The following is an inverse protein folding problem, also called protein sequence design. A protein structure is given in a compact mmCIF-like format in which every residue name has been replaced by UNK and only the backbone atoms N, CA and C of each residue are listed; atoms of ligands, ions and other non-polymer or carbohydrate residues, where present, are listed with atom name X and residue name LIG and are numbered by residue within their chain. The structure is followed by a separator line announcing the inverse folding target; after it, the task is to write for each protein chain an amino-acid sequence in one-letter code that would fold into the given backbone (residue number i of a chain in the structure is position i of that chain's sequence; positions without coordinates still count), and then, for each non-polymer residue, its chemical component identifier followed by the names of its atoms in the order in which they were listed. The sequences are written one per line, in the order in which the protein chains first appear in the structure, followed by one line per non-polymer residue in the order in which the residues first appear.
data_IF_660797968449
#
_entry.id   IF_660797968449
#
_cell.length_a   1.000
_cell.length_b   1.000
_cell.length_c   1.000
_cell.angle_alpha   90.00
_cell.angle_beta   90.00
_cell.angle_gamma   90.00
#
_symmetry.space_group_name_H-M   'P 1'
#
loop_
_entity.id
_entity.type
_entity.pdbx_description
1 polymer ?
#
# COMPACT_ATOMS: atom_id res chain seq x y z
N UNK A 1 -21.46 17.93 18.40
CA UNK A 1 -21.26 16.94 17.90
C UNK A 1 -19.76 16.53 18.32
N UNK A 2 -19.65 15.39 18.80
CA UNK A 2 -18.24 15.13 18.81
C UNK A 2 -17.29 15.26 18.07
N UNK A 3 -16.29 15.97 18.23
CA UNK A 3 -15.11 15.96 17.21
C UNK A 3 -14.86 14.60 16.57
N UNK A 4 -14.64 14.48 15.64
CA UNK A 4 -14.10 13.19 15.03
C UNK A 4 -12.54 13.87 15.12
N UNK A 5 -11.99 12.47 15.28
CA UNK A 5 -10.43 12.89 15.63
C UNK A 5 -10.07 11.41 15.49
N UNK A 6 -9.48 11.16 13.95
CA UNK A 6 -8.43 10.26 13.26
C UNK A 6 -7.19 9.99 13.34
N UNK A 7 -6.39 9.08 13.83
CA UNK A 7 -4.83 8.61 13.65
C UNK A 7 -5.31 7.23 12.43
N UNK A 8 -4.76 7.40 11.44
CA UNK A 8 -3.91 6.15 10.66
C UNK A 8 -2.29 6.05 10.97
N UNK A 9 -2.17 4.78 11.25
CA UNK A 9 -0.92 4.33 11.52
C UNK A 9 -0.96 3.07 10.26
N UNK A 10 0.91 3.61 10.01
CA UNK A 10 0.99 3.09 8.83
C UNK A 10 2.76 2.74 8.89
N UNK A 11 3.29 1.54 8.30
CA UNK A 11 4.69 1.68 8.80
C UNK A 11 5.59 2.82 7.46
N UNK A 12 5.24 3.38 6.92
CA UNK A 12 5.80 4.02 6.28
C UNK A 12 5.02 4.33 5.13
N UNK A 13 5.38 6.13 4.41
CA UNK A 13 4.81 6.71 3.51
C UNK A 13 6.00 6.45 2.25
N UNK A 14 6.38 5.52 1.82
CA UNK A 14 7.30 5.53 1.16
C UNK A 14 7.03 5.56 -0.81
N UNK A 15 6.54 4.44 -1.41
CA UNK A 15 5.62 4.02 -2.24
C UNK A 15 5.06 2.67 -1.89
N UNK A 16 3.70 2.59 -2.70
CA UNK A 16 3.05 0.98 -2.78
C UNK A 16 1.31 1.89 -2.53
N UNK A 17 0.94 0.82 -2.34
CA UNK A 17 -1.11 0.77 -2.62
C UNK A 17 -1.49 1.56 -1.38
N UNK A 18 -0.81 0.89 -0.24
CA UNK A 18 -1.47 1.16 1.25
C UNK A 18 -0.92 2.72 1.45
N UNK A 19 -0.19 3.14 1.28
CA UNK A 19 0.96 3.99 1.79
C UNK A 19 -0.03 5.04 0.74
N UNK A 20 -0.08 4.90 -0.78
CA UNK A 20 -1.02 5.60 -1.25
C UNK A 20 -2.27 6.06 -1.22
N UNK A 21 -3.24 4.97 -0.63
CA UNK A 21 -4.20 5.42 0.42
C UNK A 21 -4.64 5.52 1.83
N UNK A 22 -3.45 5.55 2.27
CA UNK A 22 -3.32 6.41 3.60
C UNK A 22 -3.00 8.27 2.79
N UNK A 23 -2.51 8.52 2.05
CA UNK A 23 -2.69 10.10 1.68
C UNK A 23 -3.59 10.07 1.26
N UNK A 24 -4.11 9.51 0.03
CA UNK A 24 -5.96 9.56 -0.10
C UNK A 24 -6.60 9.66 0.77
N UNK A 25 -6.46 9.43 2.06
CA UNK A 25 -7.88 9.43 3.34
C UNK A 25 -7.74 10.39 3.84
N UNK A 26 -6.10 11.00 4.03
CA UNK A 26 -5.57 12.03 4.86
C UNK A 26 -6.11 13.12 3.87
N UNK A 27 -6.05 13.27 2.88
CA UNK A 27 -6.25 14.69 1.93
C UNK A 27 -7.48 14.95 1.59
N UNK A 28 -8.69 14.00 1.65
CA UNK A 28 -9.86 13.51 1.43
C UNK A 28 -10.20 14.27 2.66
N UNK A 29 -9.80 13.87 3.78
CA UNK A 29 -10.51 14.36 5.37
C UNK A 29 -9.84 15.93 5.37
N UNK A 30 -8.57 16.38 4.91
CA UNK A 30 -8.33 18.07 5.14
C UNK A 30 -9.44 18.64 4.05
N UNK A 31 -9.46 18.18 3.00
CA UNK A 31 -10.46 18.28 1.74
C UNK A 31 -11.95 18.76 2.66
N UNK A 32 -12.17 18.02 3.25
CA UNK A 32 -13.51 18.18 4.21
C UNK A 32 -13.64 18.86 5.86
N UNK A 33 -12.51 19.59 5.64
CA UNK A 33 -11.73 20.70 7.36
C UNK A 33 -12.08 19.62 8.21
N UNK A 34 -11.65 18.34 8.06
CA UNK A 34 -11.32 17.29 9.13
C UNK A 34 -9.96 17.17 9.51
N UNK A 35 -9.49 17.86 10.79
CA UNK A 35 -8.03 17.68 11.06
C UNK A 35 -8.17 15.76 11.48
N UNK A 36 -7.07 15.56 10.80
CA UNK A 36 -6.64 14.13 10.80
C UNK A 36 -4.95 13.89 11.27
N UNK A 37 -4.80 12.30 11.92
CA UNK A 37 -2.97 12.09 12.29
C UNK A 37 -2.50 11.33 11.09
N UNK A 38 -0.97 10.89 10.94
CA UNK A 38 -0.71 9.86 10.77
C UNK A 38 0.64 9.46 11.73
N UNK A 39 0.24 8.15 12.12
CA UNK A 39 1.65 7.87 12.69
C UNK A 39 2.36 6.59 12.13
N UNK A 40 3.71 7.49 11.56
CA UNK A 40 4.40 6.41 10.52
C UNK A 40 5.90 6.64 11.10
N UNK A 41 6.83 5.73 10.44
CA UNK A 41 8.35 5.52 10.31
C UNK A 41 8.78 6.55 9.68
N UNK A 42 7.96 7.60 8.80
CA UNK A 42 8.74 8.50 7.89
C UNK A 42 8.11 7.86 6.37
N UNK A 43 8.77 8.57 5.80
CA UNK A 43 8.72 8.17 3.55
C UNK A 43 8.56 9.17 2.63
N UNK A 44 8.74 9.08 1.81
CA UNK A 44 9.03 10.43 0.75
C UNK A 44 7.28 11.14 0.26
N UNK A 45 6.23 10.24 0.57
CA UNK A 45 5.18 10.82 0.49
C UNK A 45 4.30 11.66 1.27
N UNK A 46 5.13 11.99 2.43
CA UNK A 46 4.51 12.71 3.52
C UNK A 46 4.66 14.29 3.30
N UNK A 47 5.60 14.73 1.94
CA UNK A 47 5.52 15.85 0.97
C UNK A 47 4.14 15.87 0.32
N UNK A 48 3.49 15.05 0.15
CA UNK A 48 2.24 14.95 -0.80
C UNK A 48 0.96 15.22 0.28
N UNK A 49 1.28 15.45 1.66
CA UNK A 49 -0.15 15.63 2.68
C UNK A 49 -0.32 17.27 2.92
N UNK A 50 -1.50 17.52 3.31
CA UNK A 50 -2.21 18.69 3.60
C UNK A 50 -1.30 19.40 4.82
N UNK A 51 -0.63 20.19 4.39
CA UNK A 51 0.11 20.88 5.70
C UNK A 51 -0.61 21.25 6.82
N UNK A 52 -1.79 21.56 6.56
CA UNK A 52 -2.54 22.36 7.35
C UNK A 52 -3.28 21.21 8.62
N UNK A 53 -3.77 20.45 7.77
CA UNK A 53 -5.00 19.71 8.82
C UNK A 53 -4.69 18.15 8.81
N UNK A 54 -3.10 17.73 7.95
CA UNK A 54 -2.75 16.37 8.23
C UNK A 54 -1.13 16.33 8.80
N UNK A 55 -1.49 15.90 10.66
CA UNK A 55 -0.35 16.17 11.00
C UNK A 55 0.33 14.71 11.54
N UNK A 56 1.76 14.97 10.89
CA UNK A 56 2.51 13.45 11.18
C UNK A 56 3.29 13.56 12.46
N UNK A 57 3.05 12.22 13.22
CA UNK A 57 4.18 12.08 14.23
C UNK A 57 4.78 10.58 13.74
N UNK A 58 6.53 11.05 14.01
CA UNK A 58 7.21 9.73 13.87
C UNK A 58 7.26 8.88 15.17
N UNK A 59 7.21 7.58 14.96
CA UNK A 59 7.59 6.45 15.78
C UNK A 59 7.87 5.41 14.51
N UNK A 60 9.02 4.31 15.32
CA UNK A 60 9.30 3.46 14.96
C UNK A 60 8.33 2.59 14.70
N UNK A 61 7.28 2.78 14.06
CA UNK A 61 6.27 1.50 13.92
C UNK A 61 6.20 0.26 12.61
N UNK A 62 7.38 0.62 11.87
CA UNK A 62 7.79 -0.35 10.39
C UNK A 62 8.75 -1.32 11.59
N UNK A 63 9.00 -1.20 13.17
CA UNK A 63 10.05 -2.14 13.90
C UNK A 63 9.28 -3.58 13.57
N UNK A 64 10.78 -4.87 13.49
CA UNK A 64 10.37 -6.04 13.46
C UNK A 64 10.59 -6.68 14.57
N UNK A 65 11.38 -6.18 15.26
CA UNK A 65 11.52 -6.29 16.72
C UNK A 65 10.13 -6.90 17.65
N UNK A 66 9.50 -7.12 18.08
CA UNK A 66 8.47 -7.55 18.88
C UNK A 66 8.97 -7.05 19.99
N UNK A 67 9.75 -7.33 20.71
CA UNK A 67 10.22 -6.65 21.78
C UNK A 67 9.98 -5.41 22.14
N UNK A 68 9.87 -4.85 21.38
CA UNK A 68 9.82 -3.06 21.25
C UNK A 68 8.07 -3.11 20.83
N UNK A 69 7.12 -3.61 20.54
CA UNK A 69 5.37 -3.38 20.32
C UNK A 69 5.26 -2.97 21.74
N UNK A 70 5.23 -3.41 22.60
CA UNK A 70 4.59 -2.97 24.36
C UNK A 70 5.30 -1.12 24.10
N UNK A 71 6.49 -1.05 24.23
CA UNK A 71 6.76 0.45 24.66
C UNK A 71 6.29 1.08 23.49
N UNK A 72 6.20 0.69 22.19
CA UNK A 72 6.22 1.59 21.04
C UNK A 72 3.98 1.76 20.90
N UNK A 73 3.73 0.50 21.78
CA UNK A 73 2.04 0.79 21.64
C UNK A 73 2.15 1.89 22.94
N UNK A 74 2.79 1.88 24.17
CA UNK A 74 2.60 2.87 25.20
C UNK A 74 2.70 4.16 24.31
N UNK A 75 3.71 4.46 23.55
CA UNK A 75 4.05 5.42 22.98
C UNK A 75 2.59 5.99 21.86
N UNK A 76 2.39 5.52 21.09
CA UNK A 76 0.87 5.35 20.44
C UNK A 76 -0.28 5.49 21.20
N UNK A 77 -0.25 4.92 22.75
CA UNK A 77 -0.92 5.50 23.59
C UNK A 77 -1.46 6.83 24.37
N UNK A 78 -0.27 6.99 24.62
CA UNK A 78 0.17 8.33 24.99
C UNK A 78 -0.36 9.42 23.97
N UNK A 79 0.44 9.34 22.69
CA UNK A 79 0.05 10.44 21.15
C UNK A 79 -1.62 10.30 21.25
N UNK A 80 -2.46 9.12 21.45
CA UNK A 80 -3.98 9.17 21.32
C UNK A 80 -4.31 9.96 22.22
N UNK A 81 -4.01 9.98 23.17
CA UNK A 81 -4.64 10.74 24.60
C UNK A 81 -4.26 12.44 24.73
N UNK A 82 -3.01 12.58 23.84
CA UNK A 82 -2.46 13.88 24.48
C UNK A 82 -3.75 14.58 23.22
N UNK A 83 -4.00 14.27 21.70
CA UNK A 83 -4.47 14.70 21.24
C UNK A 83 -6.26 14.00 20.64
N UNK A 84 -7.14 14.03 21.85
CA UNK A 84 -8.52 13.33 22.10
C UNK A 84 -8.55 12.74 20.63
N UNK A 85 -7.94 11.50 20.33
CA UNK A 85 -8.18 10.47 19.25
C UNK A 85 -9.35 9.44 19.64
N UNK A 86 -9.71 9.15 18.99
CA UNK A 86 -11.52 8.59 19.04
C UNK A 86 -11.41 7.36 18.05
N UNK A 87 -10.87 7.29 16.92
CA UNK A 87 -10.83 6.70 15.91
C UNK A 87 -9.15 6.59 15.77
N UNK A 88 -9.07 4.49 15.65
CA UNK A 88 -7.02 4.69 14.74
C UNK A 88 -7.55 3.64 13.75
N UNK A 89 -7.29 3.95 12.83
CA UNK A 89 -7.28 3.12 11.47
C UNK A 89 -5.72 2.66 11.60
N UNK A 90 -5.77 1.11 11.83
CA UNK A 90 -4.19 0.39 11.32
C UNK A 90 -4.27 -0.43 10.29
N UNK A 91 -3.29 0.36 9.17
CA UNK A 91 -3.36 -0.24 7.35
C UNK A 91 -1.95 -1.75 7.03
N UNK A 92 -1.10 -2.05 8.63
CA UNK A 92 -0.76 -3.26 8.66
C UNK A 92 -0.25 -4.04 9.88
N UNK A 93 -0.12 -5.11 9.86
CA UNK A 93 0.07 -6.40 10.70
C UNK A 93 0.88 -5.87 12.02
N UNK A 94 2.50 -5.31 11.76
CA UNK A 94 2.73 -5.06 12.90
C UNK A 94 2.32 -3.74 13.52
N UNK A 95 1.85 -2.64 13.20
CA UNK A 95 1.08 -1.59 13.79
C UNK A 95 -0.57 -2.45 14.59
N UNK A 96 -1.05 -3.07 14.23
CA UNK A 96 -1.75 -3.40 14.48
C UNK A 96 -1.83 -4.50 15.80
N UNK A 97 -0.52 -5.26 16.01
CA UNK A 97 0.03 -5.67 17.71
C UNK A 97 0.46 -4.59 18.30
N UNK A 98 0.94 -3.55 17.90
CA UNK A 98 1.61 -2.26 18.44
C UNK A 98 0.18 -1.72 19.20
N UNK A 99 -0.61 -1.53 18.55
CA UNK A 99 -2.19 -1.39 18.52
C UNK A 99 -3.26 -2.35 19.58
N UNK A 100 -2.83 -3.63 19.17
CA UNK A 100 -3.26 -4.90 20.49
C UNK A 100 -2.90 -4.92 22.04
N UNK A 101 -1.67 -4.38 22.08
CA UNK A 101 -1.11 -3.95 22.97
C UNK A 101 -0.88 -3.02 24.05
N UNK A 102 -1.79 -2.11 23.70
CA UNK A 102 -2.08 -0.54 24.09
C UNK A 102 -3.17 -0.80 25.04
N UNK A 103 -3.24 0.11 26.00
CA UNK A 103 -4.96 -0.08 27.05
C UNK A 103 -5.78 0.83 25.64
N UNK A 104 -7.09 0.30 25.04
CA UNK A 104 -7.97 0.98 24.34
C UNK A 104 -9.20 1.21 24.98
N UNK A 105 -9.13 2.48 26.41
CA UNK A 105 -10.20 2.79 27.00
C UNK A 105 -10.72 4.13 25.93
N UNK A 106 -11.66 3.78 25.74
CA UNK A 106 -12.96 4.49 24.94
C UNK A 106 -12.14 4.79 23.41
N UNK A 107 -11.47 4.20 22.46
CA UNK A 107 -10.78 4.42 21.86
C UNK A 107 -11.32 3.00 20.37
N UNK A 108 -11.56 3.48 19.48
CA UNK A 108 -12.26 2.76 18.47
C UNK A 108 -11.39 2.43 17.35
N UNK A 109 -11.55 1.14 17.51
CA UNK A 109 -10.16 0.32 16.08
C UNK A 109 -10.59 0.24 14.57
N UNK A 110 -10.26 0.07 13.44
CA UNK A 110 -10.07 -0.52 12.41
C UNK A 110 -9.10 -0.46 12.15
N UNK A 111 -9.35 -1.60 10.76
CA UNK A 111 -7.97 -2.31 10.16
C UNK A 111 -8.68 -2.56 9.01
N UNK A 112 -7.57 -2.35 7.76
CA UNK A 112 -7.66 -2.47 6.59
C UNK A 112 -6.88 -3.52 6.08
N UNK A 113 -7.35 -4.53 5.50
CA UNK A 113 -6.87 -5.93 4.66
C UNK A 113 -6.56 -5.74 3.24
N UNK A 114 -5.34 -4.97 2.82
CA UNK A 114 -4.94 -4.82 1.63
C UNK A 114 -4.65 -5.71 0.91
N UNK A 115 -4.49 -7.27 1.38
CA UNK A 115 -4.07 -8.81 1.16
C UNK A 115 -4.66 -9.95 1.45
N UNK A 116 -4.68 -10.86 1.02
CA UNK A 116 -4.53 -12.42 1.90
C UNK A 116 -3.03 -12.89 1.88
N UNK A 117 -2.41 -12.54 3.37
CA UNK A 117 -1.65 -12.44 3.71
C UNK A 117 -1.37 -14.52 3.96
N UNK A 118 -0.23 -14.79 2.95
CA UNK A 118 0.35 -16.23 3.42
C UNK A 118 1.09 -16.67 4.72
N UNK A 119 1.67 -17.98 4.46
CA UNK A 119 2.23 -18.25 5.76
C UNK A 119 1.84 -19.59 6.55
N UNK A 120 2.45 -20.53 6.18
CA UNK A 120 1.78 -21.91 6.68
C UNK A 120 2.59 -21.95 8.12
N UNK A 121 3.66 -21.27 8.81
CA UNK A 121 3.99 -21.23 10.10
C UNK A 121 2.85 -21.10 11.49
N UNK A 122 2.85 -21.48 12.47
CA UNK A 122 1.82 -21.11 13.44
C UNK A 122 2.15 -19.59 13.92
N UNK A 123 3.76 -19.18 14.07
CA UNK A 123 3.85 -17.80 14.20
C UNK A 123 3.72 -16.43 13.46
N UNK A 124 3.45 -17.03 12.07
CA UNK A 124 3.10 -16.62 10.43
C UNK A 124 1.48 -15.72 10.91
N UNK A 125 1.08 -17.40 11.07
CA UNK A 125 -0.56 -17.80 11.11
C UNK A 125 -1.32 -16.40 12.51
N UNK A 126 -0.75 -16.93 14.11
CA UNK A 126 -0.35 -15.59 14.61
C UNK A 126 -0.17 -14.41 14.35
N UNK A 127 0.89 -13.58 13.83
CA UNK A 127 1.13 -12.45 13.36
C UNK A 127 -0.33 -11.78 12.21
N UNK A 128 -0.33 -12.62 11.64
CA UNK A 128 -1.35 -12.34 10.70
C UNK A 128 -2.52 -12.02 11.16
N UNK A 129 -3.08 -12.43 12.13
CA UNK A 129 -4.32 -12.17 13.16
C UNK A 129 -4.22 -10.98 13.47
N UNK A 130 -3.37 -10.01 13.90
CA UNK A 130 -3.16 -9.21 14.64
C UNK A 130 -4.25 -7.71 14.15
N UNK A 131 -4.35 -7.53 12.66
CA UNK A 131 -5.65 -6.90 11.61
C UNK A 131 -6.65 -7.15 12.37
N UNK A 132 -7.36 -8.71 12.61
CA UNK A 132 -8.75 -9.16 12.82
C UNK A 132 -8.88 -8.99 13.78
N UNK A 133 -8.02 -8.59 15.22
CA UNK A 133 -8.26 -8.11 16.16
C UNK A 133 -9.03 -6.44 16.67
N UNK A 134 -9.36 -5.72 15.43
CA UNK A 134 -9.81 -4.49 15.30
C UNK A 134 -11.34 -4.50 15.80
N UNK A 135 -12.06 -3.57 15.79
CA UNK A 135 -13.49 -3.42 16.50
C UNK A 135 -14.61 -3.73 14.79
N UNK A 136 -13.32 -2.81 13.73
CA UNK A 136 -14.03 -2.76 12.72
C UNK A 136 -12.72 -2.98 11.47
N UNK A 137 -13.46 -3.70 10.56
CA UNK A 137 -12.82 -4.61 9.50
C UNK A 137 -13.17 -4.10 7.93
N UNK A 138 -12.13 -3.60 7.44
CA UNK A 138 -12.16 -3.74 6.02
C UNK A 138 -11.47 -4.09 4.94
N UNK A 139 -12.18 -4.96 4.45
CA UNK A 139 -11.52 -5.43 3.02
C UNK A 139 -11.78 -4.67 1.53
N UNK A 140 -10.57 -4.93 0.93
CA UNK A 140 -10.38 -4.22 -0.18
C UNK A 140 -11.21 -4.92 -1.45
N UNK A 141 -11.72 -5.85 -0.90
CA UNK A 141 -12.77 -6.09 -2.18
C UNK A 141 -13.46 -7.78 -1.19
N UNK A 142 -14.56 -8.27 -2.64
CA UNK A 142 -15.07 -9.71 -1.64
C UNK A 142 -14.05 -10.59 -1.75
N UNK A 143 -13.16 -11.05 -2.35
CA UNK A 143 -12.37 -11.86 -2.46
C UNK A 143 -11.26 -12.13 -1.14
N UNK A 144 -11.20 -11.05 -0.34
CA UNK A 144 -10.38 -10.59 0.23
C UNK A 144 -11.14 -10.78 1.50
N UNK A 145 -12.55 -10.42 1.69
CA UNK A 145 -13.62 -10.45 2.94
C UNK A 145 -13.31 -12.02 3.03
N UNK A 146 -14.16 -12.52 1.80
CA UNK A 146 -14.50 -14.55 2.31
C UNK A 146 -13.30 -14.59 2.83
N UNK A 147 -12.09 -15.00 1.89
CA UNK A 147 -10.68 -15.06 2.75
C UNK A 147 -10.60 -15.17 3.94
N UNK A 148 -10.69 -13.82 4.42
CA UNK A 148 -10.29 -13.45 5.74
C UNK A 148 -11.34 -13.76 6.66
N UNK A 149 -12.57 -13.89 6.30
CA UNK A 149 -13.35 -14.39 7.19
C UNK A 149 -13.12 -15.80 7.67
N UNK A 150 -12.60 -16.74 6.11
CA UNK A 150 -12.82 -18.35 6.86
C UNK A 150 -11.15 -18.37 7.12
N UNK A 151 -10.23 -17.86 6.90
CA UNK A 151 -9.02 -18.30 7.29
C UNK A 151 -8.71 -17.83 9.16
N UNK A 152 -9.55 -16.39 9.38
CA UNK A 152 -9.26 -16.03 10.56
C UNK A 152 -10.58 -16.52 11.77
N UNK A 153 -11.63 -17.36 11.44
CA UNK A 153 -12.55 -17.46 11.90
C UNK A 153 -13.71 -16.18 12.02
N UNK A 154 -13.79 -15.49 11.75
CA UNK A 154 -14.53 -13.93 11.85
C UNK A 154 -16.09 -14.33 11.70
N UNK A 155 -16.67 -14.34 13.08
CA UNK A 155 -17.87 -14.59 13.07
C UNK A 155 -18.83 -13.77 13.40
N UNK A 156 -18.31 -12.46 14.13
CA UNK A 156 -19.30 -11.82 15.00
C UNK A 156 -18.85 -10.27 14.63
N UNK A 157 -18.08 -9.55 13.56
CA UNK A 157 -17.03 -8.61 13.11
C UNK A 157 -17.97 -8.14 12.15
N UNK A 158 -17.84 -6.67 12.36
CA UNK A 158 -18.27 -5.40 11.29
C UNK A 158 -17.31 -5.26 9.95
N UNK A 159 -17.17 -6.39 8.97
CA UNK A 159 -16.59 -6.58 7.76
C UNK A 159 -17.17 -5.75 6.59
N UNK A 160 -16.68 -4.41 6.17
CA UNK A 160 -17.11 -4.24 5.07
C UNK A 160 -16.39 -4.07 3.76
N UNK A 161 -16.39 -4.58 2.60
CA UNK A 161 -15.79 -3.99 1.48
C UNK A 161 -15.84 -2.67 1.35
N UNK A 162 -14.61 -2.24 1.22
CA UNK A 162 -14.21 -0.63 0.72
C UNK A 162 -13.28 -1.06 -0.41
N UNK A 163 -13.57 -1.05 -2.09
CA UNK A 163 -12.46 -1.15 -2.77
C UNK A 163 -11.56 0.06 -2.73
N UNK A 164 -10.61 0.18 -3.42
CA UNK A 164 -9.88 1.00 -3.81
C UNK A 164 -9.91 1.80 -4.65
N UNK A 165 -10.08 3.10 -4.49
CA UNK A 165 -10.81 4.61 -4.94
C UNK A 165 -9.62 4.96 -5.83
N UNK A 166 -9.65 6.00 -7.14
CA UNK A 166 -8.67 6.49 -7.51
C UNK A 166 -8.90 7.71 -7.37
N UNK A 167 -8.07 9.23 -7.79
CA UNK A 167 -8.46 10.92 -7.98
C UNK A 167 -8.71 10.54 -9.39
N UNK A 168 -9.82 10.43 -9.82
CA UNK A 168 -10.63 10.55 -11.16
C UNK A 168 -10.15 11.98 -11.85
N UNK A 169 -10.00 13.43 -11.25
CA UNK A 169 -9.57 14.29 -11.41
C UNK A 169 -8.59 14.72 -12.12
N UNK A 170 -7.45 14.74 -10.91
CA UNK A 170 -6.09 14.32 -11.29
C UNK A 170 -5.70 13.50 -12.43
N UNK A 171 -6.00 12.06 -12.64
CA UNK A 171 -5.60 11.10 -13.84
C UNK A 171 -6.73 11.61 -14.85
N UNK A 172 -7.89 11.85 -14.68
CA UNK A 172 -8.18 12.68 -15.88
C UNK A 172 -7.98 13.73 -16.78
N UNK A 173 -7.05 14.95 -16.43
CA UNK A 173 -6.06 15.75 -16.82
C UNK A 173 -5.47 15.43 -18.25
N UNK A 174 -5.47 16.16 -18.92
CA UNK A 174 -4.18 16.26 -19.98
C UNK A 174 -3.33 15.99 -20.18
N UNK A 175 -2.77 15.24 -20.37
CA UNK A 175 -0.89 14.96 -20.56
C UNK A 175 -0.43 16.18 -21.33
N UNK A 176 0.28 17.19 -20.38
CA UNK A 176 1.39 18.03 -20.98
C UNK A 176 2.20 17.06 -22.28
N UNK A 177 1.99 17.54 -23.49
CA UNK A 177 2.72 17.52 -24.75
C UNK A 177 3.98 16.91 -24.36
N UNK A 178 4.89 18.72 -23.54
CA UNK A 178 6.18 18.02 -23.52
C UNK A 178 6.42 17.15 -22.50
N UNK A 179 6.15 17.11 -21.49
CA UNK A 179 6.30 15.61 -21.19
C UNK A 179 6.30 14.27 -21.50
N UNK A 180 5.60 13.88 -22.19
CA UNK A 180 5.01 13.21 -22.95
C UNK A 180 6.19 13.07 -23.90
N UNK A 181 6.64 13.98 -24.74
CA UNK A 181 7.74 14.18 -25.69
C UNK A 181 9.23 13.82 -24.85
N UNK A 182 9.22 14.41 -23.75
CA UNK A 182 10.64 13.85 -23.27
C UNK A 182 10.85 13.01 -22.66
N UNK A 183 9.64 12.25 -21.98
CA UNK A 183 9.61 10.84 -21.79
C UNK A 183 9.93 9.83 -22.88
N UNK A 184 9.25 10.17 -24.27
CA UNK A 184 9.37 9.62 -25.54
C UNK A 184 10.61 9.51 -25.61
N UNK A 185 11.67 10.50 -25.85
CA UNK A 185 13.02 11.11 -26.14
C UNK A 185 13.73 10.11 -25.48
N UNK A 186 14.00 10.76 -24.36
CA UNK A 186 14.45 10.05 -23.01
C UNK A 186 14.84 8.61 -22.84
N UNK A 187 13.58 7.80 -23.00
CA UNK A 187 13.40 6.06 -23.51
C UNK A 187 13.60 5.42 -24.15
N UNK A 188 13.93 6.60 -25.68
CA UNK A 188 14.24 6.31 -26.96
C UNK A 188 13.76 5.59 -27.33
N UNK A 189 11.82 5.81 -26.71
CA UNK A 189 10.43 5.07 -27.42
C UNK A 189 10.53 4.88 -28.88
N UNK A 190 10.00 3.94 -29.41
CA UNK A 190 10.03 3.63 -31.24
C UNK A 190 8.02 4.22 -31.25
N UNK A 191 7.86 4.86 -31.52
CA UNK A 191 6.52 5.55 -32.01
C UNK A 191 5.61 4.71 -32.93
N UNK A 192 6.63 3.91 -33.83
CA UNK A 192 6.04 3.15 -34.93
C UNK A 192 5.64 1.72 -33.87
N UNK A 193 6.21 1.53 -33.02
CA UNK A 193 5.99 0.21 -33.02
C UNK A 193 4.10 0.17 -31.29
N UNK A 194 3.78 -0.94 -31.56
CA UNK A 194 2.23 -1.16 -30.72
C UNK A 194 3.09 -0.62 -29.35
N UNK A 195 2.64 -0.20 -28.00
CA UNK A 195 2.87 -0.11 -26.61
C UNK A 195 2.52 -1.28 -25.78
N UNK A 196 3.03 -2.37 -24.98
CA UNK A 196 2.32 -2.58 -24.13
C UNK A 196 2.98 -2.35 -22.84
N UNK A 197 2.24 -1.85 -22.14
CA UNK A 197 2.94 -0.86 -20.81
C UNK A 197 2.48 -2.38 -19.74
N UNK A 198 3.45 -2.70 -18.65
CA UNK A 198 3.03 -3.56 -17.74
C UNK A 198 3.89 -2.56 -16.20
N UNK A 199 2.62 -1.81 -15.80
CA UNK A 199 3.03 -0.95 -14.76
C UNK A 199 2.72 -2.06 -13.43
N UNK A 200 4.20 -2.43 -13.24
CA UNK A 200 4.10 -3.28 -11.65
C UNK A 200 5.30 -3.48 -10.69
N UNK A 201 5.74 -3.13 -9.98
CA UNK A 201 6.76 -3.45 -9.44
C UNK A 201 7.40 -5.01 -9.65
N UNK A 202 8.73 -4.97 -10.06
CA UNK A 202 9.78 -6.17 -10.33
C UNK A 202 9.92 -6.97 -9.09
N UNK A 203 8.82 -8.11 -8.96
CA UNK A 203 8.78 -8.96 -8.34
C UNK A 203 8.37 -9.87 -9.31
N UNK A 204 8.77 -11.53 -8.87
CA UNK A 204 8.12 -12.85 -9.04
C UNK A 204 7.01 -13.04 -8.78
N UNK A 205 6.26 -12.57 -8.06
CA UNK A 205 4.69 -12.96 -7.95
C UNK A 205 3.71 -11.94 -9.21
N UNK A 206 4.83 -11.15 -9.46
CA UNK A 206 3.89 -10.11 -10.65
C UNK A 206 3.75 -10.51 -11.99
N UNK A 207 4.58 -11.72 -12.11
CA UNK A 207 4.74 -12.30 -13.36
C UNK A 207 5.21 -11.74 -14.48
N UNK A 208 6.45 -10.80 -14.65
CA UNK A 208 7.23 -10.55 -15.55
C UNK A 208 7.81 -11.06 -16.59
N UNK A 209 8.41 -12.85 -15.67
CA UNK A 209 9.27 -13.94 -16.07
C UNK A 209 7.92 -14.58 -17.51
N UNK A 210 6.71 -14.83 -16.87
CA UNK A 210 5.75 -15.32 -16.96
C UNK A 210 5.31 -14.68 -18.39
N UNK A 211 5.52 -13.43 -18.35
CA UNK A 211 4.87 -12.39 -19.24
C UNK A 211 5.67 -12.24 -20.60
N UNK A 212 7.15 -12.52 -20.59
CA UNK A 212 8.00 -12.67 -21.46
C UNK A 212 7.94 -14.01 -22.31
N UNK A 213 7.46 -15.20 -21.54
CA UNK A 213 7.60 -16.20 -22.48
C UNK A 213 6.35 -16.10 -23.70
N UNK A 214 5.14 -15.34 -22.72
CA UNK A 214 3.93 -14.86 -23.94
C UNK A 214 3.89 -14.05 -24.86
N UNK A 215 5.35 -12.81 -24.74
CA UNK A 215 5.47 -11.96 -25.84
C UNK A 215 6.38 -12.92 -26.66
N UNK A 216 7.21 -13.94 -26.49
CA UNK A 216 7.42 -14.71 -27.59
C UNK A 216 6.79 -15.42 -28.42
N UNK A 217 5.43 -15.48 -28.24
CA UNK A 217 4.57 -16.20 -29.14
C UNK A 217 4.06 -15.02 -29.83
N UNK A 218 3.73 -13.98 -29.73
CA UNK A 218 3.73 -12.73 -30.59
C UNK A 218 4.31 -12.28 -31.74
N UNK A 219 3.79 -12.81 -32.91
CA UNK A 219 5.40 -13.42 -34.12
C UNK A 219 5.03 -12.29 -35.12
N UNK A 220 3.55 -11.25 -34.90
CA UNK A 220 2.94 -10.86 -36.07
C UNK A 220 3.35 -9.37 -36.19
N UNK A 221 3.88 -9.06 -35.15
CA UNK A 221 3.87 -7.19 -34.72
C UNK A 221 5.00 -6.98 -34.19
N UNK A 222 4.96 -5.37 -34.49
CA UNK A 222 6.48 -4.69 -33.51
C UNK A 222 5.40 -3.96 -32.87
N UNK A 223 5.97 -4.58 -31.84
CA UNK A 223 5.72 -4.34 -30.11
C UNK A 223 7.22 -3.66 -29.38
N UNK A 224 6.76 -3.03 -28.20
CA UNK A 224 7.48 -2.29 -27.46
C UNK A 224 6.77 -2.79 -26.11
N UNK A 225 7.72 -3.58 -25.28
CA UNK A 225 7.18 -3.73 -23.69
C UNK A 225 7.92 -2.63 -22.70
N UNK A 226 7.11 -2.10 -22.20
CA UNK A 226 7.52 -1.30 -21.49
C UNK A 226 7.50 -1.38 -19.75
N UNK A 227 8.04 -1.88 -18.73
CA UNK A 227 8.22 -2.65 -17.73
C UNK A 227 8.88 -1.47 -16.61
N UNK A 228 7.43 -1.18 -16.28
CA UNK A 228 7.36 0.56 -15.30
C UNK A 228 6.84 -0.32 -13.75
N UNK A 229 8.57 0.10 -13.04
CA UNK A 229 8.36 -0.32 -11.75
C UNK A 229 9.68 -0.11 -10.78
N UNK A 230 9.68 -0.23 -9.65
CA UNK A 230 10.75 -0.17 -8.67
C UNK A 230 11.36 -1.61 -8.72
N UNK A 231 13.36 -0.70 -9.30
CA UNK A 231 14.11 -2.04 -9.41
C UNK A 231 14.95 -2.04 -8.56
N UNK A 232 14.19 -2.31 -7.04
CA UNK A 232 15.24 -2.38 -5.78
C UNK A 232 15.48 -4.13 -5.54
N UNK A 233 14.95 -4.74 -6.29
CA UNK A 233 15.53 -5.94 -6.09
C UNK A 233 16.13 -6.87 -7.70
N UNK A 234 17.67 -6.48 -6.70
CA UNK A 234 18.26 -6.67 -8.26
C UNK A 234 18.81 -7.85 -8.57
N UNK A 235 18.39 -8.95 -7.36
CA UNK A 235 18.36 -10.48 -8.40
C UNK A 235 17.17 -10.70 -9.08
N UNK A 236 16.20 -10.22 -9.15
CA UNK A 236 14.96 -10.79 -9.77
C UNK A 236 14.98 -9.63 -11.30
N UNK A 237 15.66 -8.81 -11.10
CA UNK A 237 15.66 -7.70 -11.97
C UNK A 237 17.03 -7.82 -13.13
N UNK A 238 17.57 -9.03 -12.57
CA UNK A 238 19.15 -9.75 -12.96
C UNK A 238 18.32 -11.00 -14.46
N UNK A 239 17.68 -11.96 -12.92
CA UNK A 239 17.07 -12.66 -13.75
C UNK A 239 15.65 -12.32 -15.28
N UNK A 240 15.23 -10.84 -14.95
CA UNK A 240 14.75 -10.38 -15.88
C UNK A 240 15.47 -10.18 -17.78
N UNK A 241 16.37 -9.32 -17.34
CA UNK A 241 17.25 -9.13 -18.30
C UNK A 241 18.32 -10.65 -19.03
N UNK A 242 18.26 -11.06 -17.85
CA UNK A 242 19.10 -12.42 -18.47
C UNK A 242 17.96 -13.59 -19.67
N UNK A 243 16.58 -13.42 -19.27
CA UNK A 243 15.79 -14.06 -20.07
C UNK A 243 15.26 -13.05 -20.87
N UNK A 244 15.20 -11.60 -21.29
CA UNK A 244 14.95 -10.98 -22.40
C UNK A 244 16.08 -10.88 -23.32
N UNK A 245 17.56 -11.37 -23.07
CA UNK A 245 18.64 -11.51 -23.71
C UNK A 245 18.55 -12.80 -24.33
N UNK A 246 18.20 -13.74 -23.19
CA UNK A 246 18.12 -15.05 -23.93
C UNK A 246 16.74 -15.75 -24.82
N UNK A 247 16.46 -14.70 -24.79
CA UNK A 247 14.61 -14.92 -25.86
C UNK A 247 14.41 -14.00 -27.11
N UNK A 248 16.00 -13.63 -27.32
CA UNK A 248 16.11 -12.24 -28.13
C UNK A 248 15.45 -11.41 -28.82
N UNK A 249 14.61 -10.72 -28.00
CA UNK A 249 13.49 -9.82 -27.41
C UNK A 249 14.32 -8.32 -26.90
N UNK A 250 15.33 -8.22 -26.99
CA UNK A 250 16.02 -6.56 -26.60
C UNK A 250 15.79 -5.62 -27.38
N UNK A 251 14.91 -5.58 -28.40
CA UNK A 251 14.56 -4.65 -29.36
C UNK A 251 12.77 -4.42 -29.39
N UNK A 252 12.24 -5.26 -28.37
CA UNK A 252 11.06 -5.51 -28.34
C UNK A 252 10.67 -4.97 -27.60
#
# INVERSE_FOLDING_TARGET
MSSFNLVQIVPSLNSGGVERGTVDVANFLAKKNIKNFIITSGGKMIKELDDNLVHVHQLPVSSKNFFSYPSIGSKINKFIQANNINLVHVRSRGPAWMVNLMSKNNIKTISTFHNVYGGNSFIKKMYNKGLSKMDYLIAISEYVRETVIQKYNITNKNISVINRGIDTEYFNQPINNTYKEDFINRHQIDKSKKIILFPARLTRWKGQLEFIDVIKKITTESILVLFAGDTKNDSYTKQLREKINKSNLKDT
#
